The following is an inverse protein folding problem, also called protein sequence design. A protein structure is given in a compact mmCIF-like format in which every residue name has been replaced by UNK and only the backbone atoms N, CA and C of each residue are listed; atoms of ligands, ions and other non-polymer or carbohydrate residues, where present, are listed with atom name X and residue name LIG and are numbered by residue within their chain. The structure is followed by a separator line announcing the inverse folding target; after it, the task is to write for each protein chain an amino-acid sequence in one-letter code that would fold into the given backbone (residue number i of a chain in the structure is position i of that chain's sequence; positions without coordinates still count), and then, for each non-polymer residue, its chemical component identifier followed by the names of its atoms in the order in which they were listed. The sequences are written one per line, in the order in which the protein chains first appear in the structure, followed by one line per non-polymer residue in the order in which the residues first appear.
data_IF_686759441557
#
_entry.id   IF_686759441557
#
_cell.length_a   1.000
_cell.length_b   1.000
_cell.length_c   1.000
_cell.angle_alpha   90.00
_cell.angle_beta   90.00
_cell.angle_gamma   90.00
#
_symmetry.space_group_name_H-M   'P 1'
#
loop_
_entity.id
_entity.type
_entity.pdbx_description
1 polymer ?
#
# COMPACT_ATOMS: atom_id res chain seq x y z
N UNK A 1 -18.92 -4.10 -1.11
CA UNK A 1 -18.24 -4.69 -0.25
C UNK A 1 -17.31 -5.63 -0.89
N UNK A 2 -16.19 -4.67 -1.31
CA UNK A 2 -14.94 -5.37 -1.82
C UNK A 2 -13.70 -5.10 -1.49
N UNK A 3 -13.14 -6.17 -0.50
CA UNK A 3 -12.15 -6.22 -0.13
C UNK A 3 -11.55 -7.42 -0.87
N UNK A 4 -10.76 -6.30 -1.50
CA UNK A 4 -9.49 -7.73 -2.58
C UNK A 4 -7.84 -7.65 -1.60
N UNK A 5 -7.65 -9.21 -1.69
CA UNK A 5 -6.33 -10.08 -1.40
C UNK A 5 -5.48 -10.31 -2.51
N UNK A 6 -4.33 -10.33 -1.99
CA UNK A 6 -2.87 -11.21 -2.38
C UNK A 6 -1.90 -11.53 -1.34
N UNK A 7 -1.48 -12.48 -1.94
CA UNK A 7 -0.31 -12.91 -1.09
C UNK A 7 1.15 -12.52 -2.25
N UNK A 8 1.91 -12.02 -1.55
CA UNK A 8 3.20 -11.70 -2.17
C UNK A 8 4.37 -11.81 -1.33
N UNK A 9 5.68 -12.30 -1.92
CA UNK A 9 6.60 -11.88 -1.55
C UNK A 9 7.63 -11.25 -2.28
N UNK A 10 7.88 -9.78 -2.05
CA UNK A 10 8.83 -9.06 -2.75
C UNK A 10 10.30 -9.25 -2.80
N UNK A 11 10.88 -9.54 -3.79
CA UNK A 11 12.75 -9.38 -3.11
C UNK A 11 13.25 -8.54 -2.53
N UNK A 12 12.52 -7.32 -2.74
CA UNK A 12 13.63 -5.99 -1.99
C UNK A 12 12.18 -5.79 -0.61
N UNK A 13 11.60 -6.47 -0.34
CA UNK A 13 11.04 -6.67 1.21
C UNK A 13 10.02 -5.22 1.14
N UNK A 14 9.41 -4.47 -0.02
CA UNK A 14 8.90 -3.86 -0.28
C UNK A 14 7.64 -3.53 -1.46
N UNK A 15 6.74 -2.88 -1.41
CA UNK A 15 5.92 -2.37 -2.26
C UNK A 15 5.63 -1.27 -2.90
N UNK A 16 4.61 -0.76 -3.53
CA UNK A 16 4.22 0.34 -3.68
C UNK A 16 2.99 0.69 -3.81
N UNK A 17 2.64 1.80 -3.79
CA UNK A 17 0.93 2.17 -3.86
C UNK A 17 1.12 3.83 -4.29
N UNK A 18 0.22 3.45 -5.83
CA UNK A 18 0.25 4.86 -6.12
C UNK A 18 -1.44 5.01 -7.64
N UNK A 19 -1.39 6.08 -7.46
CA UNK A 19 -2.46 6.60 -9.12
C UNK A 19 -1.87 5.96 -10.43
N UNK A 20 -0.58 5.95 -10.54
CA UNK A 20 0.16 5.51 -11.79
C UNK A 20 1.27 4.45 -11.13
N UNK A 21 1.66 4.42 -12.50
CA UNK A 21 2.62 3.07 -12.46
C UNK A 21 4.42 4.25 -12.90
N UNK A 22 3.93 5.25 -13.46
CA UNK A 22 4.95 6.31 -13.76
C UNK A 22 5.51 7.33 -12.23
N UNK A 23 5.92 6.88 -11.10
CA UNK A 23 6.46 7.50 -10.44
C UNK A 23 7.51 7.33 -9.88
N UNK A 24 7.81 8.63 -8.81
CA UNK A 24 8.88 8.72 -8.10
C UNK A 24 8.51 8.31 -6.98
N UNK A 25 9.61 7.08 -6.62
CA UNK A 25 9.62 6.09 -5.13
C UNK A 25 10.08 7.00 -4.48
N UNK A 26 9.79 7.16 -3.49
CA UNK A 26 10.23 7.90 -1.90
C UNK A 26 10.81 7.07 -1.41
N UNK A 27 12.55 6.92 -1.73
CA UNK A 27 13.34 6.34 -0.99
C UNK A 27 14.49 6.86 -0.20
N UNK A 28 15.26 6.70 0.55
CA UNK A 28 15.98 7.13 1.57
C UNK A 28 16.12 7.78 3.20
N UNK A 29 16.89 8.09 3.72
CA UNK A 29 16.48 8.84 5.10
C UNK A 29 16.51 7.73 6.20
N UNK A 30 16.04 7.47 7.54
CA UNK A 30 15.29 6.88 8.73
C UNK A 30 14.85 5.48 8.35
N UNK A 31 15.18 4.63 9.05
CA UNK A 31 14.25 3.27 8.58
C UNK A 31 13.30 3.40 8.88
N UNK A 32 12.03 3.20 7.63
CA UNK A 32 10.91 3.31 8.15
C UNK A 32 9.72 2.47 7.62
N UNK A 33 8.91 1.76 8.03
CA UNK A 33 7.51 1.14 7.23
C UNK A 33 6.86 1.77 6.28
N UNK A 34 6.63 2.91 6.43
CA UNK A 34 6.01 3.58 5.38
C UNK A 34 7.04 5.01 4.75
N UNK A 35 7.47 5.03 3.88
CA UNK A 35 7.89 6.43 2.84
C UNK A 35 6.23 6.87 2.16
N UNK A 36 6.35 7.98 1.76
CA UNK A 36 5.28 8.53 1.23
C UNK A 36 5.49 10.51 0.74
N UNK A 37 4.96 9.97 -0.55
CA UNK A 37 4.76 11.18 -1.35
C UNK A 37 3.46 11.44 -1.20
N UNK A 38 3.08 12.86 -2.29
CA UNK A 38 1.32 12.92 -2.48
C UNK A 38 1.48 11.56 -3.68
N UNK A 39 2.70 11.08 -4.22
CA UNK A 39 2.01 10.42 -5.91
C UNK A 39 2.71 8.76 -5.71
N UNK A 40 3.61 8.28 -4.85
CA UNK A 40 3.70 7.13 -4.40
C UNK A 40 3.94 6.99 -2.91
N UNK A 41 3.36 5.96 -2.39
CA UNK A 41 3.40 5.12 -1.07
C UNK A 41 4.84 4.16 -0.90
N UNK A 42 5.87 4.27 -0.62
CA UNK A 42 6.06 2.87 -0.04
C UNK A 42 6.79 1.79 1.03
N UNK A 43 5.71 0.87 0.74
CA UNK A 43 5.68 0.08 2.43
C UNK A 43 6.28 -1.15 2.27
N UNK A 44 7.10 -1.17 3.20
CA UNK A 44 8.12 -2.48 4.05
C UNK A 44 6.91 -3.31 4.08
N UNK A 45 7.58 -4.56 3.59
CA UNK A 45 7.20 -5.82 4.19
C UNK A 45 7.77 -6.78 4.67
N UNK A 46 7.86 -7.92 5.26
CA UNK A 46 8.44 -9.29 5.49
C UNK A 46 9.21 -9.62 4.31
N UNK A 47 10.40 -9.82 4.56
CA UNK A 47 11.47 -10.37 3.66
C UNK A 47 11.03 -11.87 2.78
N UNK A 48 10.88 -11.80 1.32
CA UNK A 48 10.60 -12.98 0.84
C UNK A 48 11.18 -14.64 1.27
N UNK A 49 12.28 -14.27 1.49
CA UNK A 49 13.31 -15.44 2.80
C UNK A 49 12.53 -16.05 3.54
N UNK A 50 11.82 -15.15 4.63
CA UNK A 50 10.94 -15.32 5.70
C UNK A 50 9.82 -15.70 5.80
N UNK A 51 8.88 -15.81 4.17
CA UNK A 51 7.72 -15.82 4.18
C UNK A 51 6.92 -14.75 3.51
N UNK A 52 5.45 -15.08 3.00
CA UNK A 52 4.37 -14.41 2.66
C UNK A 52 4.07 -13.50 3.42
N UNK A 53 3.96 -12.00 2.54
CA UNK A 53 3.00 -11.28 3.03
C UNK A 53 1.51 -11.12 2.30
N UNK A 54 0.49 -11.18 3.35
CA UNK A 54 -0.55 -10.96 2.87
C UNK A 54 -1.10 -9.43 2.64
N UNK A 55 -1.24 -8.41 1.24
CA UNK A 55 -2.09 -7.32 1.31
C UNK A 55 -3.42 -7.28 0.71
N UNK A 56 -4.54 -6.53 1.96
CA UNK A 56 -5.22 -6.15 1.42
C UNK A 56 -5.51 -4.81 1.04
N UNK A 57 -6.62 -4.50 -0.25
CA UNK A 57 -6.87 -3.41 -0.76
C UNK A 57 -8.70 -3.25 -0.40
N UNK A 58 -8.90 -2.25 -0.18
CA UNK A 58 -10.69 -2.08 0.06
C UNK A 58 -10.76 -0.61 0.56
N UNK A 59 -12.29 0.00 0.56
CA UNK A 59 -12.55 0.89 1.08
C UNK A 59 -12.49 0.77 2.74
N UNK A 60 -11.84 2.18 3.24
CA UNK A 60 -11.12 2.48 4.51
C UNK A 60 -12.72 1.61 5.42
N UNK A 61 -13.20 1.72 5.12
CA UNK A 61 -14.97 1.97 6.08
C UNK A 61 -15.39 0.02 6.09
N UNK A 62 -14.76 -0.40 4.23
CA UNK A 62 -14.78 -2.18 4.43
C UNK A 62 -13.77 -2.85 5.17
N UNK A 63 -12.78 -2.28 5.60
CA UNK A 63 -11.56 -2.77 6.35
C UNK A 63 -12.28 -2.56 7.56
N UNK A 64 -12.27 -3.93 8.38
CA UNK A 64 -12.33 -3.50 9.83
C UNK A 64 -11.45 -3.31 10.76
N UNK A 65 -11.21 -1.86 11.19
CA UNK A 65 -10.38 -1.60 12.18
C UNK A 65 -10.75 -0.88 13.38
N UNK A 66 -10.52 -0.79 14.09
CA UNK A 66 -10.46 -0.03 15.45
C UNK A 66 -9.51 0.97 15.85
N UNK A 67 -8.40 0.89 15.33
CA UNK A 67 -7.06 1.07 15.64
C UNK A 67 -6.36 2.20 14.43
N UNK A 68 -5.07 3.09 15.08
CA UNK A 68 -4.71 4.24 14.41
C UNK A 68 -4.27 3.52 13.31
N UNK A 69 -4.32 4.53 12.20
CA UNK A 69 -3.34 3.84 10.95
C UNK A 69 -1.91 4.31 11.45
N UNK A 70 -1.24 3.39 10.76
CA UNK A 70 0.33 3.97 10.50
C UNK A 70 0.59 4.97 9.62
N UNK A 71 0.17 4.83 8.45
CA UNK A 71 -0.27 5.90 7.65
C UNK A 71 -1.52 6.31 7.35
N UNK A 72 -1.61 7.72 7.38
CA UNK A 72 -2.79 8.49 7.10
C UNK A 72 -2.23 10.11 6.28
N UNK A 73 -2.88 9.98 4.85
CA UNK A 73 -2.59 10.70 3.76
C UNK A 73 -3.27 10.89 2.73
N UNK A 74 -2.60 11.62 1.75
CA UNK A 74 -3.52 11.51 0.51
C UNK A 74 -2.81 11.17 -0.62
N UNK A 75 -2.92 10.48 -1.63
CA UNK A 75 -2.03 10.24 -3.01
C UNK A 75 -3.16 10.94 -4.29
N UNK A 76 -2.57 11.32 -4.93
CA UNK A 76 -2.98 11.91 -6.37
C UNK A 76 -3.42 10.45 -7.30
N UNK A 77 -4.64 10.53 -7.36
CA UNK A 77 -5.09 9.28 -8.32
C UNK A 77 -6.06 9.74 -9.74
N UNK A 78 -5.59 11.03 -9.82
CA UNK A 78 -5.72 11.33 -11.52
C UNK A 78 -6.38 10.71 -12.68
N UNK A 79 -6.03 9.12 -12.56
CA UNK A 79 -6.42 8.14 -13.30
C UNK A 79 -7.15 7.69 -12.98
N UNK A 80 -7.79 8.03 -11.86
CA UNK A 80 -8.92 7.25 -11.23
C UNK A 80 -9.02 5.71 -10.55
N UNK A 81 -7.87 5.32 -10.58
CA UNK A 81 -7.06 4.13 -10.03
C UNK A 81 -6.35 4.40 -8.86
N UNK A 82 -6.19 3.61 -7.56
CA UNK A 82 -5.56 2.80 -7.13
C UNK A 82 -4.51 1.79 -7.37
N UNK A 83 -3.06 1.73 -7.38
CA UNK A 83 -2.34 0.63 -8.23
C UNK A 83 -1.42 0.27 -7.24
N UNK A 84 -1.41 -0.76 -6.64
CA UNK A 84 -0.47 -2.26 -5.36
C UNK A 84 0.36 -2.75 -6.79
N UNK A 85 1.77 -2.41 -6.81
CA UNK A 85 2.54 -3.42 -7.57
C UNK A 85 3.80 -3.23 -6.72
N UNK A 86 5.23 -3.76 -7.38
CA UNK A 86 6.76 -4.16 -6.94
C UNK A 86 7.19 -3.37 -7.68
N UNK A 87 8.63 -3.51 -7.88
CA UNK A 87 9.80 -3.32 -8.32
C UNK A 87 9.51 -4.12 -10.02
N UNK A 88 9.27 -5.58 -9.94
CA UNK A 88 9.37 -6.81 -10.66
C UNK A 88 7.64 -7.29 -10.87
N UNK A 89 6.82 -6.45 -10.23
CA UNK A 89 5.31 -7.37 -10.73
C UNK A 89 4.95 -5.92 -11.09
N UNK A 90 4.34 -5.78 -11.99
CA UNK A 90 3.25 -4.79 -12.58
C UNK A 90 2.41 -4.49 -11.90
N UNK A 91 1.67 -5.14 -11.49
CA UNK A 91 0.25 -5.16 -10.40
C UNK A 91 0.15 -6.73 -9.91
N UNK A 92 -0.32 -6.01 -8.72
CA UNK A 92 -0.49 -7.14 -7.31
C UNK A 92 -2.15 -6.95 -6.48
N UNK A 93 -2.52 -5.56 -6.61
CA UNK A 93 -3.88 -5.00 -6.88
C UNK A 93 -4.41 -4.01 -7.19
N UNK A 94 -5.52 -3.63 -7.97
CA UNK A 94 -5.98 -2.53 -8.24
C UNK A 94 -7.48 -2.28 -7.73
N UNK A 95 -7.61 -0.88 -7.65
CA UNK A 95 -9.15 -0.74 -7.50
C UNK A 95 -9.30 1.14 -7.84
N UNK A 96 -10.59 0.87 -8.87
CA UNK A 96 -10.89 2.18 -9.08
C UNK A 96 -11.54 3.27 -8.44
N UNK A 97 -11.32 4.26 -8.04
CA UNK A 97 -11.57 5.62 -7.20
C UNK A 97 -12.41 6.92 -7.71
N UNK A 98 -13.21 6.92 -7.36
CA UNK A 98 -14.29 8.08 -7.81
C UNK A 98 -13.38 9.38 -7.67
N UNK A 99 -12.40 10.22 -7.14
CA UNK A 99 -12.25 11.09 -7.00
C UNK A 99 -10.20 11.29 -7.57
N UNK A 100 -10.26 12.32 -7.91
CA UNK A 100 -8.41 12.73 -8.98
C UNK A 100 -7.59 12.56 -7.37
N UNK A 101 -7.98 12.67 -5.92
CA UNK A 101 -7.19 12.65 -4.88
C UNK A 101 -7.51 12.05 -4.03
N UNK A 102 -7.15 10.44 -3.42
CA UNK A 102 -7.68 9.68 -2.42
C UNK A 102 -6.89 9.74 -1.34
N UNK A 103 -7.83 9.75 -0.17
CA UNK A 103 -7.54 9.47 0.94
C UNK A 103 -7.14 8.25 1.10
N UNK A 104 -5.54 7.86 1.92
CA UNK A 104 -4.73 6.58 1.93
C UNK A 104 -4.75 6.38 3.52
N UNK A 105 -4.98 5.35 3.67
CA UNK A 105 -4.83 4.96 5.58
C UNK A 105 -4.09 3.81 5.46
N UNK A 106 -3.18 3.22 6.47
CA UNK A 106 -2.30 2.18 6.11
C UNK A 106 -2.58 1.44 7.40
N UNK A 107 -2.91 0.54 7.82
CA UNK A 107 -2.79 -0.48 9.11
C UNK A 107 -1.99 -1.81 8.73
N UNK A 108 -0.83 -2.02 9.45
CA UNK A 108 0.16 -3.08 9.17
C UNK A 108 -0.15 -4.14 11.04
N UNK A 109 0.20 -5.15 10.92
CA UNK A 109 -0.33 -5.93 12.00
C UNK A 109 1.08 -5.84 13.43
N UNK A 110 2.26 -5.22 12.73
CA UNK A 110 3.72 -4.85 13.13
C UNK A 110 4.26 -3.77 12.97
N UNK A 111 5.27 -3.39 13.54
CA UNK A 111 5.80 -2.08 13.44
C UNK A 111 7.01 -2.24 11.69
N UNK A 112 8.12 -3.46 12.54
CA UNK A 112 8.58 -3.43 11.25
C UNK A 112 8.39 -5.44 10.79
N UNK A 113 9.04 -4.84 9.47
CA UNK A 113 8.44 -6.59 8.84
C UNK A 113 6.84 -7.26 8.53
N UNK A 114 6.06 -6.50 8.24
CA UNK A 114 4.79 -6.67 8.38
C UNK A 114 4.36 -7.79 7.34
N UNK A 115 3.72 -8.55 7.71
CA UNK A 115 3.17 -9.57 6.99
C UNK A 115 1.83 -9.76 6.55
N UNK A 116 0.99 -8.66 7.82
CA UNK A 116 -0.76 -8.50 6.90
C UNK A 116 -0.72 -7.26 6.49
N UNK A 117 -0.92 -6.57 5.49
CA UNK A 117 -0.97 -4.79 5.49
C UNK A 117 -2.46 -4.98 4.66
N UNK A 118 -2.81 -3.87 5.31
CA UNK A 118 -4.59 -3.18 4.97
C UNK A 118 -4.41 -2.10 4.46
N UNK A 119 -5.08 -1.81 3.20
CA UNK A 119 -4.31 -0.33 1.87
C UNK A 119 -6.45 0.34 2.35
N UNK A 120 -6.91 0.96 2.68
CA UNK A 120 -7.70 1.80 2.98
C UNK A 120 -7.60 2.98 2.16
N UNK A 121 -8.97 2.83 0.95
CA UNK A 121 -9.05 4.21 0.32
C UNK A 121 -10.65 4.90 0.91
N UNK A 122 -10.38 6.01 1.08
CA UNK A 122 -11.24 7.26 1.19
C UNK A 122 -11.06 7.65 2.59
#
# INVERSE_FOLDING_TARGET
MTVLDRRIAPEYASFYIAGSRKVEVPIGGEPRTVRASRDCINMSCLNSQDGDTVVFLGWADDLGRLEKPIHDGVLNTNSGVVIVFDANMPEILSMAVPTPETRVRIWANRLLEPDRIQIGLG
#
